data_IF_311921975426
#
_entry.id   IF_311921975426
#
_cell.length_a   1.000
_cell.length_b   1.000
_cell.length_c   1.000
_cell.angle_alpha   90.00
_cell.angle_beta   90.00
_cell.angle_gamma   90.00
#
_symmetry.space_group_name_H-M   'P 1'
#
loop_
_entity.id
_entity.type
_entity.pdbx_description
1 polymer ?
#
# COMPACT_ATOMS: atom_id res chain seq x y z
N UNK A 1 -16.98 12.34 16.73
CA UNK A 1 -15.96 11.42 16.22
C UNK A 1 -16.53 10.65 15.03
N UNK A 2 -16.46 11.73 13.57
CA UNK A 2 -17.05 10.62 12.27
C UNK A 2 -15.83 9.88 12.08
N UNK A 3 -15.55 8.43 12.83
CA UNK A 3 -14.90 7.20 12.12
C UNK A 3 -15.01 7.54 10.42
N UNK A 4 -14.42 7.83 9.69
CA UNK A 4 -14.53 7.69 7.86
C UNK A 4 -14.29 6.00 8.06
N UNK A 5 -15.26 5.54 7.77
CA UNK A 5 -15.24 4.13 7.51
C UNK A 5 -13.88 4.13 6.43
N UNK A 6 -12.85 3.48 6.98
CA UNK A 6 -11.65 3.36 6.02
C UNK A 6 -11.91 2.45 4.91
N UNK A 7 -12.14 2.80 3.67
CA UNK A 7 -12.41 2.05 2.97
C UNK A 7 -11.94 0.58 2.83
N UNK A 8 -11.99 -0.23 3.23
CA UNK A 8 -11.57 -1.38 3.17
C UNK A 8 -10.96 -1.75 1.88
N UNK A 9 -9.61 -1.85 1.77
CA UNK A 9 -8.77 -2.31 0.56
C UNK A 9 -9.91 -3.65 -0.13
N UNK A 10 -10.85 -3.30 -0.83
CA UNK A 10 -11.07 -4.85 -1.25
C UNK A 10 -9.83 -4.90 -2.52
N UNK A 11 -10.59 -6.48 -2.54
CA UNK A 11 -8.93 -7.58 -3.47
C UNK A 11 -9.95 -7.53 -4.55
N UNK A 12 -10.05 -7.12 -5.41
CA UNK A 12 -10.44 -7.54 -7.07
C UNK A 12 -10.41 -8.82 -7.66
N UNK A 13 -11.48 -9.54 -8.15
CA UNK A 13 -10.99 -11.17 -8.53
C UNK A 13 -9.69 -10.84 -9.07
N UNK A 14 -8.44 -12.23 -8.83
CA UNK A 14 -7.36 -12.10 -9.20
C UNK A 14 -7.29 -13.35 -10.39
N UNK A 15 -8.52 -13.93 -10.62
CA UNK A 15 -8.43 -15.25 -11.55
C UNK A 15 -8.84 -16.61 -10.67
N UNK A 16 -8.96 -17.21 -11.33
CA UNK A 16 -9.94 -18.99 -10.74
C UNK A 16 -8.10 -19.23 -10.12
N UNK A 17 -7.44 -19.54 -10.78
CA UNK A 17 -6.29 -19.93 -10.16
C UNK A 17 -5.91 -19.55 -9.12
N UNK A 18 -5.56 -18.07 -8.88
CA UNK A 18 -5.22 -17.18 -7.91
C UNK A 18 -6.13 -17.20 -6.64
N UNK A 19 -7.40 -16.89 -6.94
CA UNK A 19 -8.70 -16.99 -6.42
C UNK A 19 -8.68 -18.41 -5.17
N UNK A 20 -8.10 -19.71 -5.70
CA UNK A 20 -8.05 -20.92 -5.48
C UNK A 20 -7.23 -20.66 -4.57
N UNK A 21 -5.94 -20.48 -4.92
CA UNK A 21 -4.73 -20.73 -3.91
C UNK A 21 -4.73 -19.34 -2.95
N UNK A 22 -5.85 -18.18 -3.15
CA UNK A 22 -5.52 -17.53 -1.52
C UNK A 22 -6.51 -18.01 -0.55
N UNK A 23 -7.53 -19.03 -1.41
CA UNK A 23 -8.75 -19.79 -0.04
C UNK A 23 -7.86 -20.89 0.22
N UNK A 24 -7.56 -21.91 -0.66
CA UNK A 24 -6.39 -22.64 0.74
C UNK A 24 -5.40 -22.43 1.61
N UNK A 25 -5.10 -21.31 0.94
CA UNK A 25 -3.85 -20.83 1.70
C UNK A 25 -4.09 -19.80 2.92
N UNK A 26 -5.46 -19.35 3.02
CA UNK A 26 -6.32 -19.08 3.95
C UNK A 26 -6.71 -19.85 5.25
N UNK A 27 -7.05 -21.38 4.62
CA UNK A 27 -7.74 -22.16 5.60
C UNK A 27 -6.21 -22.53 5.86
N UNK A 28 -5.63 -22.82 6.14
CA UNK A 28 -4.08 -23.40 6.10
C UNK A 28 -3.62 -22.85 7.14
N UNK A 29 -3.99 -20.92 7.25
CA UNK A 29 -2.89 -20.47 8.20
C UNK A 29 -4.09 -19.92 8.71
N UNK A 30 -5.42 -20.22 9.00
CA UNK A 30 -6.78 -19.94 9.97
C UNK A 30 -6.96 -18.42 9.70
N UNK A 31 -7.07 -17.97 8.86
CA UNK A 31 -7.23 -16.70 8.61
C UNK A 31 -8.25 -16.88 7.38
N UNK A 32 -9.59 -15.40 7.65
CA UNK A 32 -10.43 -15.24 6.48
C UNK A 32 -9.92 -15.19 5.33
N UNK A 33 -9.98 -15.14 4.42
CA UNK A 33 -9.69 -14.92 2.64
C UNK A 33 -9.00 -13.29 2.80
N UNK A 34 -10.00 -12.83 3.28
CA UNK A 34 -9.23 -10.88 3.44
C UNK A 34 -8.44 -10.74 4.19
N UNK A 35 -7.90 -10.92 5.39
CA UNK A 35 -6.58 -11.21 5.95
C UNK A 35 -5.62 -11.86 5.78
N UNK A 36 -5.94 -13.09 5.03
CA UNK A 36 -4.53 -13.89 4.51
C UNK A 36 -3.73 -12.88 3.31
N UNK A 37 -5.05 -12.22 2.04
CA UNK A 37 -4.90 -11.48 1.10
C UNK A 37 -4.29 -9.74 1.97
N UNK A 38 -4.56 -9.23 3.00
CA UNK A 38 -3.88 -8.07 3.23
C UNK A 38 -2.42 -8.63 4.13
N UNK A 39 -2.52 -9.99 4.70
CA UNK A 39 -0.97 -9.94 5.04
C UNK A 39 0.06 -10.38 3.68
N UNK A 40 -0.34 -11.35 2.40
CA UNK A 40 0.51 -10.92 1.64
C UNK A 40 0.62 -10.11 0.80
N UNK A 41 -0.52 -9.14 1.02
CA UNK A 41 0.03 -7.89 0.24
C UNK A 41 0.78 -6.94 0.84
N UNK A 42 0.87 -6.49 2.40
CA UNK A 42 1.44 -6.12 3.27
C UNK A 42 2.97 -6.28 3.30
N UNK A 43 3.45 -7.89 3.30
CA UNK A 43 4.63 -8.48 2.98
C UNK A 43 5.45 -8.18 1.59
N UNK A 44 4.35 -8.38 0.58
CA UNK A 44 5.10 -8.02 -0.99
C UNK A 44 5.22 -6.93 -0.94
N UNK A 45 4.83 -5.76 -0.72
CA UNK A 45 4.77 -4.02 -0.30
C UNK A 45 5.82 -4.22 0.30
N UNK A 46 6.46 -4.72 1.53
CA UNK A 46 7.42 -4.22 2.27
C UNK A 46 8.75 -4.84 1.90
N UNK A 47 8.88 -5.81 1.16
CA UNK A 47 9.49 -6.22 -0.14
C UNK A 47 10.10 -5.38 -1.30
N UNK A 48 9.04 -4.47 -1.85
CA UNK A 48 9.14 -3.62 -2.41
C UNK A 48 9.30 -2.17 -2.16
N UNK A 49 9.72 -2.17 -0.67
CA UNK A 49 10.54 -0.52 -0.50
C UNK A 49 11.75 0.18 -0.85
N UNK A 50 12.41 -0.57 -1.02
CA UNK A 50 13.58 -0.93 -1.52
C UNK A 50 13.69 0.21 -2.87
N UNK A 51 12.58 -0.55 -4.35
CA UNK A 51 12.40 -0.82 -5.81
C UNK A 51 11.57 0.61 -5.85
N UNK A 52 10.59 0.49 -5.17
CA UNK A 52 9.41 2.14 -4.51
C UNK A 52 10.60 3.59 -4.06
N UNK A 53 11.07 2.90 -3.34
CA UNK A 53 12.43 4.40 -2.65
C UNK A 53 13.06 5.08 -4.19
N UNK A 54 13.71 3.82 -4.88
CA UNK A 54 14.49 4.43 -6.15
C UNK A 54 13.71 5.10 -6.90
N UNK A 55 12.40 4.67 -7.00
CA UNK A 55 11.80 5.45 -8.27
C UNK A 55 11.23 6.38 -7.88
N UNK A 56 10.66 7.11 -6.52
CA UNK A 56 10.59 7.84 -5.95
C UNK A 56 12.02 8.66 -5.82
N UNK A 57 13.47 8.53 -5.48
CA UNK A 57 14.79 9.85 -5.52
C UNK A 57 14.50 9.78 -7.19
N UNK A 58 14.53 8.67 -8.12
CA UNK A 58 14.95 9.14 -9.85
C UNK A 58 13.94 10.49 -10.23
N UNK A 59 12.53 9.95 -9.86
CA UNK A 59 11.51 11.24 -10.36
C UNK A 59 11.78 12.17 -9.62
N UNK A 60 11.93 12.24 -8.27
CA UNK A 60 11.91 13.70 -7.56
C UNK A 60 13.78 13.96 -8.22
N UNK A 61 14.69 13.71 -8.82
CA UNK A 61 15.99 14.42 -9.07
C UNK A 61 15.30 14.88 -10.64
N UNK A 62 14.45 14.11 -11.42
CA UNK A 62 14.28 14.53 -12.60
C UNK A 62 13.14 15.72 -12.66
N UNK A 63 13.03 15.96 -11.97
CA UNK A 63 11.80 17.39 -11.37
C UNK A 63 12.63 18.37 -10.56
N UNK A 64 13.80 18.28 -10.26
CA UNK A 64 14.14 19.02 -9.61
C UNK A 64 13.84 19.44 -8.03
N UNK A 65 13.11 18.70 -8.02
CA UNK A 65 12.16 18.62 -6.28
C UNK A 65 12.84 17.78 -5.00
N UNK A 66 12.61 17.53 -3.90
CA UNK A 66 12.61 16.13 -2.85
C UNK A 66 12.18 14.96 -3.14
N UNK A 67 12.78 14.00 -2.33
CA UNK A 67 12.03 12.62 -2.43
C UNK A 67 10.44 12.91 -1.66
N UNK A 68 10.53 13.94 -0.61
CA UNK A 68 9.66 13.91 0.06
C UNK A 68 8.52 14.87 -0.40
N UNK A 69 8.81 16.36 -1.14
CA UNK A 69 7.57 16.97 -1.42
C UNK A 69 7.50 16.05 -3.01
N UNK A 70 8.12 15.05 -3.88
CA UNK A 70 7.45 14.40 -4.08
C UNK A 70 6.39 13.23 -3.68
N UNK A 71 6.47 12.83 -2.91
CA UNK A 71 5.82 11.46 -1.85
C UNK A 71 4.46 12.88 -1.34
N UNK A 72 4.65 13.69 -1.33
CA UNK A 72 3.66 14.76 -0.33
C UNK A 72 2.73 14.90 -1.79
N UNK A 73 2.89 15.13 -2.94
CA UNK A 73 2.40 15.33 -4.19
C UNK A 73 1.30 14.13 -4.56
N UNK A 74 2.21 12.85 -4.22
CA UNK A 74 1.87 11.70 -4.72
C UNK A 74 0.68 11.05 -3.79
N UNK A 75 0.56 11.55 -2.66
CA UNK A 75 -0.66 11.11 -1.46
C UNK A 75 -0.84 12.30 -1.52
N UNK A 76 -1.07 13.20 -1.38
CA UNK A 76 -1.47 15.19 -1.36
C UNK A 76 -2.54 14.68 -2.34
N UNK A 77 -2.91 14.26 -3.96
CA UNK A 77 -3.93 14.36 -4.79
C UNK A 77 -4.61 12.97 -4.24
N UNK A 78 -4.46 12.88 -3.39
CA UNK A 78 -5.49 11.48 -2.93
C UNK A 78 -6.29 11.87 -1.70
N UNK A 79 -5.79 13.05 -1.31
CA UNK A 79 -6.74 13.64 -0.18
C UNK A 79 -7.06 13.22 1.41
N UNK A 80 -6.06 11.91 1.42
CA UNK A 80 -5.56 11.29 2.90
C UNK A 80 -4.69 11.64 3.49
N UNK A 81 -4.33 11.90 5.16
CA UNK A 81 -3.64 11.72 5.89
C UNK A 81 -2.60 10.60 5.69
N UNK A 82 -1.61 10.93 5.40
CA UNK A 82 -0.26 9.04 5.01
C UNK A 82 0.52 9.44 6.31
N UNK A 83 0.76 7.70 6.16
CA UNK A 83 1.96 8.05 7.36
C UNK A 83 3.18 8.60 7.17
N UNK A 84 3.44 9.02 6.35
CA UNK A 84 4.50 9.80 5.38
C UNK A 84 4.34 10.91 5.52
N UNK A 85 3.17 11.49 5.75
CA UNK A 85 2.90 12.95 5.84
C UNK A 85 2.65 13.32 7.49
N UNK A 86 2.59 12.69 8.17
CA UNK A 86 2.87 12.93 9.97
C UNK A 86 3.71 12.58 10.40
N UNK A 87 4.68 12.81 9.93
CA UNK A 87 6.38 13.28 10.42
C UNK A 87 7.44 15.01 9.85
N UNK A 88 6.39 15.58 8.77
CA UNK A 88 6.81 16.45 8.07
C UNK A 88 6.49 18.09 8.66
N UNK A 89 5.95 18.12 10.35
CA UNK A 89 5.65 19.17 11.45
C UNK A 89 5.88 18.60 12.71
N UNK A 90 7.29 18.55 12.52
CA UNK A 90 8.07 18.91 14.29
C UNK A 90 9.16 19.97 13.64
#
# INVERSE_FOLDING_TARGET
MNQRREERLQIPALGEFFDDLLDIDAELSNRTRVQQAQSLLSEKLNERIPDIEQRIKYLAEKRGITPDQLRGEMLGKRGKTTAFTAGAEE
#
